data_IF_831679870944
#
_entry.id   IF_831679870944
#
_cell.length_a   1.000
_cell.length_b   1.000
_cell.length_c   1.000
_cell.angle_alpha   90.00
_cell.angle_beta   90.00
_cell.angle_gamma   90.00
#
_symmetry.space_group_name_H-M   'P 1'
#
loop_
_entity.id
_entity.type
_entity.pdbx_description
1 polymer ?
#
# COMPACT_ATOMS: atom_id res chain seq x y z
N UNK A 1 1.86 -9.21 -8.14
CA UNK A 1 1.77 -8.48 -6.73
C UNK A 1 2.63 -7.84 -6.13
N UNK A 2 2.96 -7.01 -5.40
CA UNK A 2 3.70 -6.29 -4.35
C UNK A 2 3.28 -6.92 -2.59
N UNK A 3 4.15 -7.16 -2.41
CA UNK A 3 4.01 -7.59 -0.92
C UNK A 3 4.93 -7.24 0.06
N UNK A 4 4.76 -6.32 1.12
CA UNK A 4 4.64 -5.28 2.38
C UNK A 4 5.49 -6.20 3.65
N UNK A 5 6.47 -5.83 4.20
CA UNK A 5 7.11 -6.27 5.07
C UNK A 5 6.16 -6.35 6.30
N UNK A 6 6.98 -7.25 7.45
CA UNK A 6 6.01 -7.12 8.73
C UNK A 6 6.12 -5.74 9.34
N UNK A 7 7.56 -4.95 8.65
CA UNK A 7 7.16 -3.74 9.87
C UNK A 7 7.43 -2.44 8.86
N UNK A 8 6.49 -1.91 9.18
CA UNK A 8 6.41 -0.80 8.47
C UNK A 8 6.16 0.85 9.08
N UNK A 9 7.25 1.61 9.62
CA UNK A 9 7.05 2.81 10.47
C UNK A 9 7.80 3.90 9.55
N UNK A 10 8.08 5.02 9.90
CA UNK A 10 8.40 6.40 9.57
C UNK A 10 10.05 5.75 8.97
N UNK A 11 10.46 5.24 10.15
CA UNK A 11 12.03 4.59 10.15
C UNK A 11 12.26 3.94 8.17
N UNK A 12 11.49 2.97 7.91
CA UNK A 12 11.55 2.39 6.85
C UNK A 12 10.75 3.07 5.74
N UNK A 13 9.86 3.78 6.30
CA UNK A 13 8.91 4.26 5.08
C UNK A 13 9.74 4.73 3.75
N UNK A 14 10.23 5.34 3.33
CA UNK A 14 11.04 6.03 2.47
C UNK A 14 11.93 5.20 1.78
N UNK A 15 12.97 4.10 2.06
CA UNK A 15 13.47 3.64 1.47
C UNK A 15 12.61 2.28 1.30
N UNK A 16 11.26 1.76 1.56
CA UNK A 16 10.65 1.05 1.32
C UNK A 16 9.38 1.93 0.46
N UNK A 17 9.28 2.69 0.24
CA UNK A 17 8.24 3.28 -0.62
C UNK A 17 8.93 3.56 -1.82
N UNK A 18 10.58 3.73 -1.98
CA UNK A 18 11.66 3.61 -3.43
C UNK A 18 11.81 2.65 -3.78
N UNK A 19 11.79 1.44 -2.91
CA UNK A 19 11.76 -0.30 -3.70
C UNK A 19 10.44 -0.37 -4.51
N UNK A 20 9.34 -0.12 -3.85
CA UNK A 20 8.00 -0.37 -3.97
C UNK A 20 7.82 -0.26 -5.40
N UNK A 21 7.98 1.70 -5.77
CA UNK A 21 7.52 2.15 -6.55
C UNK A 21 8.53 1.84 -8.05
N UNK A 22 9.35 1.35 -7.81
CA UNK A 22 10.34 0.84 -8.54
C UNK A 22 10.01 -0.45 -9.46
N UNK A 23 9.19 -1.32 -7.73
CA UNK A 23 8.41 -2.72 -8.51
C UNK A 23 6.90 -2.50 -9.37
N UNK A 24 6.04 -1.20 -8.93
CA UNK A 24 5.13 -0.90 -9.65
C UNK A 24 5.43 -0.42 -11.27
N UNK A 25 6.70 0.28 -11.67
CA UNK A 25 7.33 0.42 -12.47
C UNK A 25 7.34 -1.03 -13.29
N UNK A 26 7.71 -1.83 -13.11
CA UNK A 26 8.20 -3.23 -13.86
C UNK A 26 6.93 -4.42 -13.65
N UNK A 27 5.96 -3.85 -12.84
CA UNK A 27 4.89 -4.66 -14.04
C UNK A 27 4.08 -4.37 -14.60
N UNK A 28 3.44 -5.20 -15.61
CA UNK A 28 3.25 -5.17 -16.62
C UNK A 28 1.55 -5.50 -16.90
N UNK A 29 1.16 -5.96 -15.58
CA UNK A 29 -0.73 -5.76 -15.30
C UNK A 29 -1.78 -4.91 -15.56
N UNK A 30 -2.68 -4.55 -15.70
CA UNK A 30 -3.57 -3.55 -15.53
C UNK A 30 -3.86 -3.42 -13.94
N UNK A 31 -3.95 -4.59 -13.36
CA UNK A 31 -4.43 -4.66 -12.26
C UNK A 31 -3.15 -4.61 -10.63
N UNK A 32 -2.84 -3.64 -9.78
CA UNK A 32 -1.48 -3.62 -8.95
C UNK A 32 -2.18 -4.39 -7.91
N UNK A 33 -1.74 -5.32 -7.13
CA UNK A 33 -2.56 -5.90 -5.76
C UNK A 33 -1.34 -5.49 -5.05
N UNK A 34 -1.68 -5.02 -3.65
CA UNK A 34 -0.14 -5.10 -2.54
C UNK A 34 -0.98 -5.53 -1.62
N UNK A 35 0.07 -6.99 -1.14
CA UNK A 35 -0.47 -7.86 0.19
C UNK A 35 0.29 -7.35 1.06
N UNK A 36 -0.40 -6.57 2.12
CA UNK A 36 -0.60 -6.23 3.55
C UNK A 36 -0.85 -7.04 4.69
N UNK A 37 -0.83 -8.66 4.28
CA UNK A 37 -1.17 -9.67 5.04
C UNK A 37 -0.05 -9.87 6.11
N UNK A 38 1.38 -9.35 5.81
CA UNK A 38 2.24 -9.88 6.72
C UNK A 38 2.67 -8.72 7.94
N UNK A 39 1.42 -7.60 7.35
CA UNK A 39 2.39 -6.43 8.44
C UNK A 39 2.25 -6.50 9.64
N UNK A 40 3.03 -6.26 10.60
CA UNK A 40 2.46 -6.61 12.10
C UNK A 40 2.87 -5.21 12.90
N UNK A 41 3.60 -4.78 12.86
CA UNK A 41 4.40 -3.50 13.35
C UNK A 41 4.22 -2.33 12.17
N UNK A 42 3.38 -0.69 12.73
CA UNK A 42 3.29 -0.04 11.74
C UNK A 42 3.18 1.07 12.30
N UNK A 43 3.01 2.76 11.67
CA UNK A 43 2.13 3.51 11.90
C UNK A 43 1.62 4.22 10.74
N UNK A 44 1.33 5.66 10.59
CA UNK A 44 0.72 5.96 10.34
C UNK A 44 1.06 5.94 8.53
N UNK A 45 2.59 6.01 8.37
CA UNK A 45 3.36 6.35 7.34
C UNK A 45 3.19 5.06 6.27
N UNK A 46 2.73 4.26 6.92
CA UNK A 46 2.07 2.73 6.54
C UNK A 46 1.33 3.35 5.26
N UNK A 47 0.20 4.45 6.12
CA UNK A 47 -1.19 4.81 5.11
C UNK A 47 -0.42 5.54 3.94
N UNK A 48 0.63 6.38 4.30
CA UNK A 48 1.13 7.33 3.61
C UNK A 48 1.81 6.31 2.34
N UNK A 49 2.51 5.52 2.25
CA UNK A 49 3.25 4.73 1.66
C UNK A 49 2.32 4.41 0.64
N UNK A 50 1.04 3.02 0.96
CA UNK A 50 -0.11 2.79 0.30
C UNK A 50 -0.63 3.67 -0.57
N UNK A 51 -1.19 5.40 -0.05
CA UNK A 51 -1.24 6.08 -0.60
C UNK A 51 -0.48 6.23 -1.94
N UNK A 52 0.45 6.88 -1.71
CA UNK A 52 1.75 6.88 -3.15
C UNK A 52 1.35 6.18 -3.76
N UNK A 53 1.67 4.47 -3.38
CA UNK A 53 1.39 3.81 -4.17
C UNK A 53 0.29 3.41 -5.28
N UNK A 54 -0.98 3.57 -4.49
CA UNK A 54 -1.84 3.97 -5.04
C UNK A 54 -2.10 5.12 -6.52
N UNK A 55 -1.23 6.17 -5.97
CA UNK A 55 -0.93 7.27 -7.00
C UNK A 55 -0.18 6.96 -8.16
N UNK A 56 0.71 5.95 -7.88
CA UNK A 56 2.10 5.92 -8.78
C UNK A 56 1.07 4.93 -10.03
N UNK A 57 0.48 3.60 -8.84
CA UNK A 57 0.13 3.22 -10.29
C UNK A 57 -1.41 3.39 -10.90
N UNK A 58 -2.53 4.50 -10.85
CA UNK A 58 -3.23 4.92 -11.29
C UNK A 58 -2.42 5.97 -12.48
N UNK A 59 -1.23 7.01 -11.71
CA UNK A 59 -0.75 7.30 -13.10
C UNK A 59 0.03 6.79 -14.47
N UNK A 60 -0.22 5.72 -14.17
CA UNK A 60 0.97 4.56 -15.34
C UNK A 60 -0.80 3.85 -15.33
N UNK A 61 -1.99 4.16 -15.59
CA UNK A 61 -2.88 3.46 -16.07
C UNK A 61 -3.45 1.97 -15.01
N UNK A 62 -3.14 1.69 -14.07
CA UNK A 62 -3.71 0.42 -12.95
C UNK A 62 -4.48 0.79 -12.34
N UNK A 63 -5.48 -0.31 -12.43
CA UNK A 63 -5.91 0.03 -10.98
C UNK A 63 -5.07 -0.55 -9.96
N UNK A 64 -5.83 -0.22 -8.75
CA UNK A 64 -4.80 -0.08 -7.36
C UNK A 64 -5.91 -1.44 -6.40
N UNK A 65 -5.40 -2.42 -5.87
CA UNK A 65 -5.92 -3.04 -4.81
C UNK A 65 -5.23 -3.69 -3.24
N UNK A 66 -5.58 -3.63 -2.23
CA UNK A 66 -4.91 -4.15 -1.10
C UNK A 66 -5.86 -5.18 -0.52
N UNK A 67 -4.78 -5.92 -0.41
CA UNK A 67 -5.29 -7.48 0.27
C UNK A 67 -4.68 -7.77 1.63
N UNK A 68 -5.31 -8.04 2.57
CA UNK A 68 -4.96 -8.39 3.80
C UNK A 68 -4.77 -7.38 4.62
N UNK A 69 -5.17 -6.43 4.58
CA UNK A 69 -4.99 -4.73 5.44
C UNK A 69 -5.35 -5.21 6.47
N UNK A 70 -4.85 -5.17 7.07
CA UNK A 70 -4.48 -4.98 9.04
C UNK A 70 -5.89 -4.67 9.59
N UNK A 71 -6.80 -4.99 10.86
CA UNK A 71 -7.80 -4.46 10.90
C UNK A 71 -7.84 -2.94 11.69
N UNK A 72 -6.44 -2.36 12.31
CA UNK A 72 -5.75 -1.39 13.01
C UNK A 72 -5.60 -0.33 12.21
N UNK A 73 -4.70 -0.56 10.70
CA UNK A 73 -4.49 -0.09 9.62
C UNK A 73 -5.69 0.80 8.92
N UNK A 74 -6.70 -0.27 8.52
CA UNK A 74 -8.42 -0.30 8.32
C UNK A 74 -8.74 1.28 9.19
N UNK A 75 -8.85 0.60 10.45
CA UNK A 75 -9.57 1.86 11.18
C UNK A 75 -8.83 3.28 11.05
N UNK A 76 -7.10 3.28 11.34
CA UNK A 76 -6.57 4.43 11.40
C UNK A 76 -6.83 5.49 10.05
N UNK A 77 -6.94 4.09 8.80
CA UNK A 77 -7.40 4.57 7.40
C UNK A 77 -8.89 5.70 6.94
N UNK A 78 -9.73 4.53 8.36
CA UNK A 78 -11.01 5.98 8.34
C UNK A 78 -11.06 7.07 9.10
N UNK A 79 -10.39 7.04 10.07
CA UNK A 79 -9.85 7.75 10.93
C UNK A 79 -9.73 9.29 10.16
N UNK A 80 -8.97 8.97 8.80
CA UNK A 80 -8.27 10.00 8.04
C UNK A 80 -8.92 10.47 6.97
N UNK A 81 -10.03 9.20 6.96
CA UNK A 81 -10.96 9.83 5.50
C UNK A 81 -10.73 9.12 4.34
N UNK A 82 -9.88 7.98 4.38
CA UNK A 82 -9.05 7.54 3.39
C UNK A 82 -9.19 6.21 2.79
N UNK A 83 -9.98 5.70 3.87
CA UNK A 83 -10.16 3.93 3.62
C UNK A 83 -10.95 3.52 2.17
N UNK A 84 -11.70 4.19 1.46
CA UNK A 84 -12.37 4.10 0.09
C UNK A 84 -10.95 4.34 -0.41
N UNK A 85 -9.89 4.33 -0.52
CA UNK A 85 -8.61 5.13 -1.83
C UNK A 85 -7.98 3.88 -1.57
N UNK A 86 -8.48 2.43 -0.21
CA UNK A 86 -7.81 1.40 0.27
C UNK A 86 -8.73 0.42 -0.37
N UNK A 87 -9.05 0.07 -1.35
CA UNK A 87 -10.08 -1.09 -1.39
C UNK A 87 -9.64 -2.37 -1.50
N UNK A 88 -10.45 -2.74 -0.81
CA UNK A 88 -9.81 -4.82 -0.48
C UNK A 88 -9.76 -5.77 -1.79
N UNK A 89 -8.85 -5.86 -2.32
CA UNK A 89 -8.93 -7.17 -2.66
C UNK A 89 -9.81 -8.53 -2.63
N UNK A 90 -10.89 -8.48 -3.24
CA UNK A 90 -11.44 -10.10 -2.56
C UNK A 90 -11.04 -11.29 -3.48
#
# INVERSE_FOLDING_TARGET
MLSFPAEVTNVQATALLQHLVEQVAAETGAVLTVDASAMERFDSSALAVLLQLRRDALAQGKTFSVKGLPPRLRELAGLYGVAELLTAAT
#
